data_IF_508685366811
#
_entry.id   IF_508685366811
#
_cell.length_a   1.000
_cell.length_b   1.000
_cell.length_c   1.000
_cell.angle_alpha   90.00
_cell.angle_beta   90.00
_cell.angle_gamma   90.00
#
_symmetry.space_group_name_H-M   'P 1'
#
loop_
_entity.id
_entity.type
_entity.pdbx_description
1 polymer ?
#
# COMPACT_ATOMS: atom_id res chain seq x y z
N UNK A 1 2.32 -22.23 30.62
CA UNK A 1 2.73 -22.04 28.82
C UNK A 1 1.95 -21.66 28.02
N UNK A 2 0.78 -21.52 28.11
CA UNK A 2 0.04 -21.25 27.32
C UNK A 2 -0.46 -19.97 26.97
N UNK A 3 -0.33 -19.11 28.60
CA UNK A 3 -0.81 -17.66 28.68
C UNK A 3 0.40 -16.74 27.76
N UNK A 4 1.53 -16.84 27.51
CA UNK A 4 2.25 -16.80 26.93
C UNK A 4 1.89 -15.81 25.13
N UNK A 5 1.58 -17.26 24.52
CA UNK A 5 0.99 -16.97 23.47
C UNK A 5 -0.18 -16.02 22.79
N UNK A 6 -1.91 -16.20 23.61
CA UNK A 6 -2.36 -15.61 23.78
C UNK A 6 -2.28 -13.89 23.63
N UNK A 7 -1.22 -13.58 24.92
CA UNK A 7 -1.26 -12.22 24.71
C UNK A 7 -0.18 -11.73 23.47
N UNK A 8 0.88 -12.35 23.05
CA UNK A 8 1.11 -11.71 21.88
C UNK A 8 0.33 -11.89 20.73
N UNK A 9 -0.66 -12.97 20.27
CA UNK A 9 -1.61 -13.24 18.58
C UNK A 9 -2.28 -11.58 19.04
N UNK A 10 -2.98 -11.49 20.50
CA UNK A 10 -3.58 -10.16 20.88
C UNK A 10 -3.13 -8.45 20.54
N UNK A 11 -1.64 -8.42 20.51
CA UNK A 11 -0.68 -7.36 20.68
C UNK A 11 -0.44 -7.24 19.22
N UNK A 12 -0.25 -7.99 18.20
CA UNK A 12 0.17 -8.51 16.60
C UNK A 12 -1.40 -8.24 16.29
N UNK A 13 -2.73 -8.17 16.68
CA UNK A 13 -3.94 -8.40 15.72
C UNK A 13 -4.26 -6.47 15.96
N UNK A 14 -3.94 -5.83 17.24
CA UNK A 14 -4.08 -4.59 17.58
C UNK A 14 -3.07 -4.04 17.30
N UNK A 15 -1.83 -3.92 17.05
CA UNK A 15 -0.94 -3.38 16.27
C UNK A 15 -1.34 -3.46 14.75
N UNK A 16 -1.71 -4.58 14.09
CA UNK A 16 -2.09 -4.84 12.46
C UNK A 16 -3.38 -3.96 12.47
N UNK A 17 -4.62 -3.86 13.19
CA UNK A 17 -5.72 -2.91 13.30
C UNK A 17 -5.46 -1.47 13.08
N UNK A 18 -4.62 -1.24 14.21
CA UNK A 18 -4.10 0.35 14.10
C UNK A 18 -3.40 0.95 13.07
N UNK A 19 -2.43 -0.09 12.51
CA UNK A 19 -1.48 0.38 11.46
C UNK A 19 -2.51 0.51 10.09
N UNK A 20 -3.32 -0.50 10.07
CA UNK A 20 -3.97 -0.42 8.78
C UNK A 20 -5.15 0.73 8.85
N UNK A 21 -6.17 1.08 9.97
CA UNK A 21 -6.65 2.29 9.93
C UNK A 21 -5.88 3.73 10.12
N UNK A 22 -4.55 3.50 10.29
CA UNK A 22 -3.75 4.71 9.68
C UNK A 22 -3.73 4.45 8.20
N UNK A 23 -3.38 3.49 7.29
CA UNK A 23 -3.33 3.59 6.18
C UNK A 23 -4.61 3.81 5.51
N UNK A 24 -5.91 2.98 5.79
CA UNK A 24 -7.04 3.24 5.17
C UNK A 24 -7.28 4.88 5.40
N UNK A 25 -7.05 5.28 6.53
CA UNK A 25 -7.01 7.10 6.47
C UNK A 25 -6.61 7.69 5.55
N UNK A 26 -5.33 7.82 5.72
CA UNK A 26 -4.39 8.32 4.05
C UNK A 26 -4.51 7.97 2.95
N UNK A 27 -5.63 6.65 2.62
CA UNK A 27 -5.96 6.31 1.52
C UNK A 27 -7.18 6.77 1.24
N UNK A 28 -7.85 7.89 1.86
CA UNK A 28 -9.16 8.21 1.51
C UNK A 28 -9.97 6.89 1.76
N UNK A 29 -10.06 5.78 2.20
CA UNK A 29 -11.14 4.90 2.26
C UNK A 29 -11.69 4.94 3.56
N UNK A 30 -13.28 5.41 3.60
CA UNK A 30 -14.00 5.76 4.63
C UNK A 30 -14.44 4.63 5.25
N UNK A 31 -14.33 3.48 4.73
CA UNK A 31 -14.69 2.00 5.60
C UNK A 31 -13.70 2.09 6.76
N UNK A 32 -14.31 0.94 8.23
CA UNK A 32 -13.44 0.59 8.54
C UNK A 32 -13.41 -0.72 8.58
N UNK A 33 -12.24 -1.24 9.05
CA UNK A 33 -11.85 -2.73 8.54
C UNK A 33 -10.54 -3.18 9.53
N UNK A 34 -11.53 -3.97 10.21
CA UNK A 34 -10.84 -4.55 11.40
C UNK A 34 -10.21 -6.39 11.00
N UNK A 35 -9.74 -6.67 11.63
CA UNK A 35 -9.31 -8.53 12.11
C UNK A 35 -9.64 -8.91 13.18
N UNK A 36 -10.63 -9.88 12.96
CA UNK A 36 -11.12 -10.42 14.42
C UNK A 36 -10.11 -11.26 15.05
N UNK A 37 -10.65 -11.45 15.83
CA UNK A 37 -9.81 -12.85 16.91
C UNK A 37 -9.43 -13.95 16.36
N UNK A 38 -10.75 -14.61 15.03
CA UNK A 38 -10.24 -15.29 14.58
C UNK A 38 -9.56 -15.36 12.83
N UNK A 39 -9.15 -14.30 12.78
CA UNK A 39 -8.54 -13.38 11.32
C UNK A 39 -9.27 -12.91 10.43
N UNK A 40 -10.61 -13.23 10.76
CA UNK A 40 -11.85 -12.67 9.54
C UNK A 40 -11.46 -10.97 9.57
N UNK A 41 -12.06 -10.69 8.28
CA UNK A 41 -11.58 -9.17 8.20
C UNK A 41 -13.20 -8.53 8.69
N UNK A 42 -13.76 -7.83 9.25
CA UNK A 42 -15.08 -6.95 9.25
C UNK A 42 -14.74 -5.30 8.61
N UNK A 43 -15.91 -5.79 7.70
CA UNK A 43 -15.75 -4.18 6.84
C UNK A 43 -17.11 -3.85 7.31
N UNK A 44 -17.43 -2.30 7.51
CA UNK A 44 -18.51 -1.41 8.29
C UNK A 44 -18.09 -0.45 7.43
N UNK A 45 -19.18 0.28 7.73
CA UNK A 45 -19.59 1.87 6.54
C UNK A 45 -21.05 2.38 7.07
N UNK A 46 -20.43 3.55 8.19
CA UNK A 46 -21.98 3.50 8.57
C UNK A 46 -22.26 3.10 9.57
N UNK A 47 -21.79 2.11 10.52
CA UNK A 47 -22.56 1.28 11.16
C UNK A 47 -22.83 -0.04 10.33
N UNK A 48 -23.01 0.06 9.22
CA UNK A 48 -23.75 -1.18 8.26
C UNK A 48 -22.23 -2.03 7.65
N UNK A 49 -22.53 -3.57 8.09
CA UNK A 49 -21.45 -4.52 7.59
C UNK A 49 -21.45 -4.76 5.96
N UNK A 50 -20.23 -4.64 5.58
CA UNK A 50 -20.01 -4.84 4.04
C UNK A 50 -19.20 -5.92 3.89
N UNK A 51 -19.58 -7.06 2.72
CA UNK A 51 -18.70 -7.86 2.10
C UNK A 51 -17.84 -6.97 1.23
N UNK A 52 -16.56 -7.13 0.84
CA UNK A 52 -15.44 -7.25 0.00
C UNK A 52 -16.15 -6.88 -1.39
N UNK A 53 -17.13 -7.88 -1.61
CA UNK A 53 -17.64 -7.71 -2.87
C UNK A 53 -18.60 -6.35 -3.43
N UNK A 54 -18.94 -5.92 -2.21
CA UNK A 54 -19.62 -4.88 -2.08
C UNK A 54 -18.67 -3.48 -2.45
N UNK A 55 -17.71 -3.41 -2.61
CA UNK A 55 -16.70 -2.56 -2.54
C UNK A 55 -16.68 -2.19 -3.88
N UNK A 56 -16.28 -0.80 -4.18
CA UNK A 56 -15.76 -0.60 -5.73
C UNK A 56 -14.50 -0.61 -6.39
N UNK A 57 -13.82 -1.05 -7.47
CA UNK A 57 -12.47 -1.38 -7.85
C UNK A 57 -11.43 -0.70 -7.12
N UNK A 58 -11.73 0.83 -7.23
CA UNK A 58 -11.33 1.38 -6.57
C UNK A 58 -10.88 1.72 -5.19
N UNK A 59 -12.14 1.01 -4.12
CA UNK A 59 -11.83 1.25 -2.79
C UNK A 59 -11.21 -0.76 -2.28
N UNK A 60 -11.55 -1.16 -3.08
CA UNK A 60 -11.11 -2.53 -3.05
C UNK A 60 -9.56 -2.71 -3.17
N UNK A 61 -9.20 -1.54 -4.15
CA UNK A 61 -7.38 -1.56 -4.62
C UNK A 61 -6.68 -0.83 -3.26
N UNK A 62 -7.45 0.18 -3.02
CA UNK A 62 -6.93 0.71 -1.92
C UNK A 62 -6.60 -0.05 -0.36
N UNK A 63 -8.27 -0.79 -0.41
CA UNK A 63 -7.97 -1.33 1.01
C UNK A 63 -6.89 -2.94 1.12
N UNK A 64 -6.77 -3.38 -0.07
CA UNK A 64 -5.50 -3.94 -0.51
C UNK A 64 -4.09 -3.51 -0.44
N UNK A 65 -3.57 -2.17 -0.86
CA UNK A 65 -2.68 -1.06 -0.39
C UNK A 65 -2.33 -1.14 0.77
N UNK A 66 -3.34 -0.56 1.87
CA UNK A 66 -3.42 -0.50 2.99
C UNK A 66 -3.20 -1.66 4.18
N UNK A 67 -3.70 -2.71 3.83
CA UNK A 67 -3.12 -4.03 4.12
C UNK A 67 -2.08 -4.40 3.93
N UNK A 68 -1.51 -4.18 2.89
CA UNK A 68 -0.04 -4.91 2.73
C UNK A 68 1.02 -3.96 3.15
N UNK A 69 0.74 -2.80 3.11
CA UNK A 69 1.47 -1.86 4.19
C UNK A 69 1.58 -2.11 5.16
N UNK A 70 0.15 -2.57 6.27
CA UNK A 70 0.14 -2.72 7.20
C UNK A 70 0.59 -3.84 8.07
N UNK A 71 0.91 -4.71 6.84
CA UNK A 71 1.25 -6.33 7.27
C UNK A 71 2.46 -6.28 7.33
N UNK A 72 2.93 -5.08 6.43
CA UNK A 72 4.38 -5.27 6.31
C UNK A 72 5.12 -4.47 7.31
N UNK A 73 4.85 -3.67 7.86
CA UNK A 73 5.09 -2.37 9.01
C UNK A 73 5.07 -3.31 10.14
N UNK A 74 3.86 -4.32 10.49
CA UNK A 74 3.97 -5.48 11.76
C UNK A 74 5.21 -6.03 11.83
N UNK A 75 5.15 -6.75 10.39
CA UNK A 75 6.48 -7.69 9.84
C UNK A 75 7.40 -6.84 10.36
N UNK A 76 8.15 -5.78 9.86
CA UNK A 76 9.11 -5.11 9.91
C UNK A 76 9.64 -4.51 11.81
N UNK A 77 8.26 -4.47 12.77
CA UNK A 77 8.20 -4.18 14.12
C UNK A 77 8.93 -5.60 14.58
N UNK A 78 8.83 -6.68 14.36
CA UNK A 78 8.90 -8.41 14.42
C UNK A 78 10.49 -8.85 14.05
N UNK A 79 10.77 -8.20 13.36
CA UNK A 79 12.13 -8.98 12.32
C UNK A 79 13.00 -7.57 11.84
N UNK A 80 14.01 -8.36 10.96
CA UNK A 80 14.85 -7.09 10.37
C UNK A 80 13.46 -6.55 9.38
N UNK A 81 14.26 -5.29 9.09
CA UNK A 81 13.27 -4.53 7.93
C UNK A 81 13.49 -4.92 6.67
N UNK A 82 12.97 -5.39 5.75
CA UNK A 82 13.91 -4.88 3.97
C UNK A 82 13.64 -3.22 3.54
N UNK A 83 14.79 -2.54 3.60
CA UNK A 83 14.59 -1.58 2.86
C UNK A 83 14.31 -1.08 1.40
N UNK A 84 13.66 -2.14 0.50
CA UNK A 84 13.04 -2.23 -0.41
C UNK A 84 11.78 -2.42 -0.56
N UNK A 85 10.66 -1.97 -1.44
CA UNK A 85 9.40 -1.70 -1.76
C UNK A 85 9.14 -1.65 -3.28
N UNK A 86 8.83 -2.87 -3.71
CA UNK A 86 8.38 -2.88 -5.34
C UNK A 86 6.73 -2.71 -5.41
N UNK A 87 6.09 -1.69 -5.91
CA UNK A 87 4.88 -1.88 -6.11
C UNK A 87 4.07 -2.11 -7.68
N UNK A 88 3.95 -3.20 -7.89
CA UNK A 88 3.72 -3.15 -9.55
C UNK A 88 2.17 -3.67 -9.54
N UNK A 89 1.93 -2.40 -10.99
CA UNK A 89 0.89 -2.16 -11.48
C UNK A 89 -0.67 -1.92 -10.52
N UNK A 90 -0.43 -2.09 -9.35
CA UNK A 90 -1.65 -1.37 -7.95
C UNK A 90 -2.27 -0.67 -8.17
N UNK A 91 -1.22 0.61 -8.66
CA UNK A 91 -2.15 1.86 -8.09
C UNK A 91 -2.96 2.40 -10.01
N UNK A 92 -2.15 1.63 -10.70
CA UNK A 92 -3.15 1.78 -12.15
C UNK A 92 -4.33 1.23 -11.90
N UNK A 93 -4.63 -0.19 -11.58
CA UNK A 93 -4.92 -0.65 -11.53
C UNK A 93 -6.81 0.05 -10.95
N UNK A 94 -7.47 0.81 -11.48
CA UNK A 94 -9.18 1.09 -11.28
C UNK A 94 -8.84 1.91 -10.16
N UNK A 95 -7.85 2.67 -9.64
CA UNK A 95 -7.70 3.66 -8.51
C UNK A 95 -8.20 4.88 -9.38
N UNK A 96 -9.35 5.87 -8.49
CA UNK A 96 -9.40 7.25 -8.99
C UNK A 96 -8.21 7.97 -8.58
N UNK A 97 -8.15 9.34 -9.47
CA UNK A 97 -7.20 10.10 -9.27
C UNK A 97 -6.72 10.79 -7.66
N UNK A 98 -7.78 10.97 -6.77
CA UNK A 98 -7.31 10.65 -5.62
C UNK A 98 -7.10 9.97 -4.68
N UNK A 99 -7.16 8.85 -5.23
CA UNK A 99 -6.56 7.36 -4.70
C UNK A 99 -5.05 7.64 -5.00
N UNK A 100 -4.75 7.68 -6.18
CA UNK A 100 -3.63 7.51 -6.54
C UNK A 100 -2.62 8.54 -5.94
N UNK A 101 -3.28 9.95 -5.65
CA UNK A 101 -2.39 10.71 -5.15
C UNK A 101 -2.46 10.63 -3.73
N UNK A 102 -3.04 10.20 -3.26
CA UNK A 102 -2.99 9.53 -1.27
C UNK A 102 -2.08 8.42 -1.61
N UNK A 103 -2.14 7.31 -2.38
CA UNK A 103 -1.01 6.24 -2.50
C UNK A 103 0.55 7.04 -2.89
N UNK A 104 0.56 7.81 -3.41
CA UNK A 104 1.76 8.67 -3.76
C UNK A 104 2.24 9.45 -2.71
N UNK A 105 1.46 10.25 -2.02
CA UNK A 105 1.70 10.67 -0.77
C UNK A 105 2.42 10.02 0.49
N UNK A 106 1.79 7.94 0.74
CA UNK A 106 2.07 8.18 1.58
C UNK A 106 3.79 7.22 1.31
N UNK A 107 3.83 7.03 -0.15
CA UNK A 107 5.19 6.21 -0.54
C UNK A 107 5.94 7.38 -0.39
N UNK A 108 5.96 8.16 -0.47
CA UNK A 108 6.79 9.68 -0.73
C UNK A 108 7.00 10.02 0.59
N UNK A 109 6.26 9.53 1.81
CA UNK A 109 6.35 9.52 3.25
C UNK A 109 7.46 8.45 3.82
N UNK A 110 7.01 7.53 3.36
CA UNK A 110 8.23 5.92 3.70
C UNK A 110 9.62 6.38 2.92
N UNK A 111 9.66 6.60 1.76
CA UNK A 111 11.02 7.10 1.11
C UNK A 111 11.59 7.81 2.09
N UNK A 112 10.90 9.56 2.44
CA UNK A 112 12.25 10.28 3.18
C UNK A 112 11.61 10.20 4.75
N UNK A 113 10.45 9.78 5.41
CA UNK A 113 10.97 9.27 7.20
C UNK A 113 11.76 8.01 7.10
N UNK A 114 11.09 7.20 6.01
CA UNK A 114 11.68 5.99 6.92
C UNK A 114 12.85 5.33 5.89
N UNK A 115 13.38 5.96 5.26
CA UNK A 115 14.59 5.59 4.38
C UNK A 115 14.66 4.35 3.40
N UNK A 116 12.97 4.20 2.95
CA UNK A 116 12.77 2.70 2.20
C UNK A 116 13.16 3.36 0.39
N UNK A 117 13.42 2.44 -0.11
CA UNK A 117 14.19 2.73 -1.31
C UNK A 117 12.34 2.12 -2.03
N UNK A 118 12.36 3.27 -2.96
CA UNK A 118 10.55 2.63 -3.38
C UNK A 118 10.47 2.72 -4.85
N UNK A 119 10.54 1.65 -5.65
CA UNK A 119 9.73 1.22 -6.56
C UNK A 119 8.92 1.07 -7.25
N UNK A 120 7.91 1.97 -8.22
CA UNK A 120 6.77 1.93 -8.51
C UNK A 120 7.18 1.39 -10.34
N UNK A 121 5.93 0.70 -10.64
CA UNK A 121 6.27 -0.21 -11.87
C UNK A 121 4.60 0.32 -12.19
N UNK A 122 4.62 1.05 -13.58
CA UNK A 122 3.71 1.03 -13.60
C UNK A 122 4.07 1.49 -15.32
N UNK A 123 2.08 1.76 -16.39
CA UNK A 123 2.30 2.24 -17.81
C UNK A 123 1.49 3.46 -17.81
N UNK A 124 1.44 4.14 -16.74
CA UNK A 124 0.79 5.35 -16.42
C UNK A 124 2.05 6.85 -17.01
N UNK A 125 2.16 7.02 -17.96
CA UNK A 125 2.84 8.29 -18.53
C UNK A 125 2.50 9.45 -17.19
N UNK A 126 1.29 9.79 -16.97
CA UNK A 126 0.69 10.70 -15.52
C UNK A 126 1.52 10.25 -14.28
N UNK A 127 2.46 9.30 -14.04
CA UNK A 127 3.19 9.47 -12.49
C UNK A 127 4.64 10.05 -13.05
N UNK A 128 5.04 9.92 -14.40
CA UNK A 128 6.56 10.02 -14.87
C UNK A 128 6.87 12.12 -14.12
N UNK A 129 5.71 13.09 -13.99
CA UNK A 129 6.46 14.21 -13.44
C UNK A 129 6.07 13.80 -11.74
N UNK A 130 5.75 13.14 -11.29
CA UNK A 130 5.33 12.53 -9.70
C UNK A 130 6.06 11.93 -9.28
N UNK A 131 7.06 11.54 -9.59
CA UNK A 131 8.34 10.58 -8.95
C UNK A 131 9.63 11.04 -8.99
N UNK A 132 10.76 10.77 -8.36
CA UNK A 132 12.05 11.34 -8.15
C UNK A 132 12.53 10.52 -9.74
N UNK A 133 12.60 10.12 -10.15
CA UNK A 133 13.64 9.31 -10.84
C UNK A 133 12.61 8.26 -12.00
N UNK A 134 12.97 8.49 -13.08
CA UNK A 134 12.11 7.56 -14.41
C UNK A 134 12.99 6.87 -14.69
N UNK A 135 12.88 5.49 -14.90
CA UNK A 135 13.61 4.30 -15.86
C UNK A 135 12.28 3.58 -16.47
N UNK A 136 12.51 4.29 -18.44
CA UNK A 136 11.90 3.62 -19.06
C UNK A 136 12.11 2.36 -19.89
N UNK A 137 11.14 1.53 -19.66
CA UNK A 137 11.80 0.20 -20.45
C UNK A 137 10.73 0.11 -21.35
N UNK A 138 11.80 -0.02 -22.66
CA UNK A 138 10.66 0.29 -23.74
C UNK A 138 11.42 -1.55 -24.95
N UNK A 139 10.41 -1.92 -25.22
CA UNK A 139 10.63 -3.32 -26.52
C UNK A 139 10.19 -2.74 -27.50
N UNK A 140 11.02 -3.13 -28.30
CA UNK A 140 10.74 -2.58 -29.76
C UNK A 140 11.69 -3.47 -31.02
N UNK A 141 11.68 -4.35 -31.57
CA UNK A 141 11.18 -5.22 -32.52
C UNK A 141 12.49 -6.67 -31.73
N UNK A 142 11.72 -6.86 -30.68
CA UNK A 142 12.14 -8.32 -29.75
C UNK A 142 13.16 -7.89 -28.99
N UNK A 143 13.79 -6.59 -29.15
CA UNK A 143 14.91 -5.83 -28.16
C UNK A 143 14.55 -5.00 -26.66
N UNK A 144 15.15 -5.44 -25.78
CA UNK A 144 14.73 -4.07 -24.61
C UNK A 144 15.75 -3.24 -24.76
N UNK A 145 15.31 -2.12 -25.01
CA UNK A 145 16.22 -1.00 -24.36
C UNK A 145 15.74 -0.05 -22.64
N UNK A 146 16.56 0.86 -22.16
CA UNK A 146 16.03 1.36 -20.73
C UNK A 146 16.60 2.71 -21.42
N UNK A 147 15.73 3.57 -20.49
CA UNK A 147 15.83 4.85 -20.76
C UNK A 147 15.93 5.44 -19.26
N UNK A 148 16.99 6.30 -18.96
CA UNK A 148 16.73 6.83 -17.50
C UNK A 148 16.40 8.53 -18.20
N UNK A 149 15.19 8.61 -17.58
CA UNK A 149 14.96 10.31 -17.52
C UNK A 149 15.41 10.72 -16.92
N UNK A 150 16.42 11.64 -16.79
CA UNK A 150 17.51 12.42 -15.90
C UNK A 150 16.90 13.79 -15.27
N UNK A 151 16.14 14.52 -16.50
CA UNK A 151 15.32 15.62 -15.57
C UNK A 151 14.25 15.62 -15.43
N UNK A 152 13.85 15.11 -14.06
CA UNK A 152 12.94 15.89 -13.42
C UNK A 152 13.20 17.09 -13.27
N UNK A 153 12.93 18.49 -13.72
CA UNK A 153 13.04 19.90 -13.09
C UNK A 153 12.41 19.77 -11.37
N UNK A 154 13.48 20.49 -11.00
CA UNK A 154 12.77 20.94 -9.64
C UNK A 154 11.64 21.34 -9.21
#
# INVERSE_FOLDING_TARGET
>A
IELGLVGSEMCIRDSLNNRLTYYLDKLGLPHQVLFQNDLNVEITQLGQDLDFDNLSRGERNRLILGMSWAFRDVWESLYQGINLLFIDELIDSGMDTAGVESALAVLKKMGRERKKNVFLISHKDELVGRVNHVMKVIKENGFTSYENDVDIIE
#
